data_IF_017805364944
#
_entry.id   IF_017805364944
#
_cell.length_a   1.000
_cell.length_b   1.000
_cell.length_c   1.000
_cell.angle_alpha   90.00
_cell.angle_beta   90.00
_cell.angle_gamma   90.00
#
_symmetry.space_group_name_H-M   'P 1'
#
loop_
_entity.id
_entity.type
_entity.pdbx_description
1 polymer ?
#
# COMPACT_ATOMS: atom_id res chain seq x y z
N UNK A 1 28.25 4.24 -14.29
CA UNK A 1 28.25 5.18 -12.84
C UNK A 1 28.70 3.48 -11.99
N UNK A 2 29.52 4.18 -10.97
CA UNK A 2 30.18 3.51 -10.14
C UNK A 2 29.18 2.91 -9.00
N UNK A 3 28.77 1.68 -8.88
CA UNK A 3 28.15 1.53 -7.77
C UNK A 3 28.61 1.42 -6.59
N UNK A 4 28.44 2.93 -5.56
CA UNK A 4 28.25 2.83 -4.40
C UNK A 4 27.92 1.80 -3.84
N UNK A 5 28.41 1.12 -3.40
CA UNK A 5 27.94 -0.14 -2.19
C UNK A 5 27.63 0.12 -0.50
N UNK A 6 27.63 1.38 -0.16
CA UNK A 6 27.39 2.13 0.37
C UNK A 6 26.04 1.89 0.85
N UNK A 7 25.46 1.46 1.74
CA UNK A 7 23.85 1.73 2.14
C UNK A 7 23.71 2.97 2.85
N UNK A 8 23.21 3.92 2.37
CA UNK A 8 23.27 5.25 2.74
C UNK A 8 22.00 5.60 3.87
N UNK A 9 23.04 5.87 4.94
CA UNK A 9 22.04 5.70 6.12
C UNK A 9 21.25 6.39 6.86
N UNK A 10 19.84 5.89 6.42
CA UNK A 10 19.03 6.53 6.96
C UNK A 10 18.41 6.42 8.62
N UNK A 11 17.95 7.31 9.63
CA UNK A 11 17.72 7.37 10.90
C UNK A 11 16.84 6.24 11.14
N UNK A 12 17.26 5.79 12.54
CA UNK A 12 15.91 4.78 12.89
C UNK A 12 14.71 4.95 12.90
N UNK A 13 14.17 5.89 12.70
CA UNK A 13 12.92 5.84 12.71
C UNK A 13 11.73 6.35 11.66
N UNK A 14 12.97 6.18 10.55
CA UNK A 14 12.33 5.58 9.41
C UNK A 14 12.90 3.98 8.79
N UNK A 15 12.87 3.88 9.86
CA UNK A 15 13.24 1.70 9.54
C UNK A 15 14.23 1.67 8.78
N UNK A 16 14.66 1.02 7.88
CA UNK A 16 15.96 -0.06 7.31
C UNK A 16 15.90 0.71 5.73
N UNK A 17 17.00 0.96 5.50
CA UNK A 17 17.22 1.46 3.49
C UNK A 17 16.56 0.47 2.91
N UNK A 18 15.89 0.49 2.05
CA UNK A 18 15.35 -0.26 0.96
C UNK A 18 16.82 -1.00 0.02
N UNK A 19 16.88 -1.69 -0.84
CA UNK A 19 18.09 -2.13 -1.53
C UNK A 19 17.28 -1.43 -2.78
N UNK A 20 18.32 -1.13 -3.79
CA UNK A 20 18.03 -0.49 -5.48
C UNK A 20 16.65 -1.40 -6.05
N UNK A 21 15.64 -0.62 -5.91
CA UNK A 21 14.53 -1.43 -6.82
C UNK A 21 14.60 -2.11 -8.19
N UNK A 22 15.93 -0.98 -8.78
CA UNK A 22 16.07 -2.17 -9.93
C UNK A 22 16.64 -3.26 -10.30
N UNK A 23 17.29 -3.23 -9.47
CA UNK A 23 18.04 -5.01 -9.34
C UNK A 23 17.22 -5.76 -8.31
N UNK A 24 16.97 -5.62 -6.95
CA UNK A 24 16.36 -6.65 -6.16
C UNK A 24 14.70 -6.43 -5.99
N UNK A 25 13.75 -5.90 -6.91
CA UNK A 25 12.51 -5.81 -6.89
C UNK A 25 11.88 -7.26 -7.09
N UNK A 26 12.66 -8.32 -7.39
CA UNK A 26 11.50 -9.71 -7.76
C UNK A 26 12.31 -10.35 -5.90
N UNK A 27 13.25 -9.76 -4.94
CA UNK A 27 13.57 -9.94 -3.86
C UNK A 27 13.30 -9.36 -2.80
N UNK A 28 12.02 -8.50 -3.05
CA UNK A 28 11.69 -7.92 -1.58
C UNK A 28 10.41 -8.35 -0.79
N UNK A 29 10.62 -8.29 0.39
CA UNK A 29 9.88 -8.73 0.84
C UNK A 29 8.97 -7.91 1.06
N UNK A 30 7.61 -7.95 1.74
CA UNK A 30 5.93 -7.57 2.03
C UNK A 30 6.47 -5.50 2.22
N UNK A 31 7.70 -5.57 3.55
CA UNK A 31 8.01 -4.17 3.96
C UNK A 31 8.75 -3.49 3.31
N UNK A 32 9.69 -4.36 2.33
CA UNK A 32 10.46 -3.33 1.30
C UNK A 32 9.64 -3.08 0.19
N UNK A 33 8.68 -3.45 -0.29
CA UNK A 33 7.21 -3.37 -0.99
C UNK A 33 6.79 -1.86 -0.40
N UNK A 34 6.33 -1.45 1.07
CA UNK A 34 5.76 -1.22 1.17
C UNK A 34 6.23 0.41 1.70
N UNK A 35 7.46 0.02 2.06
CA UNK A 35 8.89 1.27 2.08
C UNK A 35 8.72 2.02 0.60
N UNK A 36 9.04 1.15 -0.10
CA UNK A 36 8.88 2.03 -1.53
C UNK A 36 7.73 2.39 -1.71
N UNK A 37 6.54 2.04 -1.67
CA UNK A 37 5.58 2.33 -2.30
C UNK A 37 5.00 3.47 -1.39
N UNK A 38 5.08 3.80 0.14
CA UNK A 38 4.94 4.97 1.22
C UNK A 38 5.97 5.85 1.06
N UNK A 39 7.05 5.62 0.77
CA UNK A 39 8.17 6.86 0.88
C UNK A 39 8.84 7.13 -0.67
N UNK A 40 8.85 6.42 -0.98
CA UNK A 40 9.70 6.51 -2.71
C UNK A 40 9.05 6.53 -3.90
N UNK A 41 7.82 6.43 -3.57
CA UNK A 41 6.92 6.04 -5.33
C UNK A 41 6.30 7.32 -5.25
N UNK A 42 5.87 8.43 -4.04
CA UNK A 42 5.52 9.79 -3.99
C UNK A 42 6.34 10.69 -5.03
N UNK A 43 7.56 10.58 -4.53
CA UNK A 43 8.63 10.88 -5.20
C UNK A 43 9.28 10.65 -6.59
N UNK A 44 9.04 9.45 -6.98
CA UNK A 44 9.43 8.93 -8.34
C UNK A 44 7.92 8.89 -9.18
N UNK A 45 6.90 8.36 -8.65
CA UNK A 45 5.68 8.57 -9.95
C UNK A 45 5.11 10.07 -10.09
N UNK A 46 5.91 10.77 -9.40
CA UNK A 46 5.11 11.85 -9.55
C UNK A 46 5.67 12.99 -10.87
N UNK A 47 5.35 13.58 -11.98
CA UNK A 47 5.81 13.98 -12.97
C UNK A 47 5.96 12.55 -13.67
N UNK A 48 5.85 11.73 -13.99
CA UNK A 48 6.00 10.58 -14.76
C UNK A 48 4.96 9.40 -14.83
N UNK A 49 3.96 9.42 -13.85
CA UNK A 49 2.22 8.80 -14.50
C UNK A 49 1.26 9.70 -14.73
N UNK A 50 0.56 9.65 -15.69
CA UNK A 50 -1.03 10.44 -15.82
C UNK A 50 -1.36 10.73 -14.34
N UNK A 51 -1.27 12.30 -14.34
CA UNK A 51 -1.95 12.63 -13.23
C UNK A 51 -3.54 11.96 -12.43
N UNK A 52 -4.49 11.57 -13.27
CA UNK A 52 -5.37 11.14 -13.10
C UNK A 52 -4.83 9.85 -12.30
N UNK A 53 -3.91 8.74 -12.64
CA UNK A 53 -3.38 7.25 -11.67
C UNK A 53 -2.69 7.86 -10.61
N UNK A 54 -1.78 8.85 -10.81
CA UNK A 54 -1.03 9.22 -9.74
C UNK A 54 -1.89 10.00 -8.87
N UNK A 55 -2.98 10.57 -8.45
CA UNK A 55 -3.68 10.93 -7.82
C UNK A 55 -4.62 9.72 -6.78
N UNK A 56 -5.10 8.67 -7.63
CA UNK A 56 -5.49 7.94 -7.10
C UNK A 56 -4.73 6.80 -6.19
N UNK A 57 -3.58 6.62 -7.02
CA UNK A 57 -2.18 5.95 -5.92
C UNK A 57 -2.11 6.55 -4.76
N UNK A 58 -2.03 8.04 -5.21
CA UNK A 58 -1.51 8.89 -3.82
C UNK A 58 -2.84 8.83 -2.83
N UNK A 59 -4.13 9.11 -3.15
CA UNK A 59 -4.89 8.58 -1.99
C UNK A 59 -5.22 6.71 -1.61
N UNK A 60 -4.63 6.29 -2.29
CA UNK A 60 -4.73 4.95 -1.47
C UNK A 60 -3.50 4.89 -0.42
N UNK A 61 -1.98 5.70 -0.87
CA UNK A 61 -0.95 5.70 0.24
C UNK A 61 -1.59 6.64 0.96
N UNK A 62 -2.14 7.20 1.06
CA UNK A 62 -2.80 8.03 2.21
C UNK A 62 -4.08 7.27 3.02
N UNK A 63 -4.41 6.22 2.57
CA UNK A 63 -5.19 5.24 3.74
C UNK A 63 -4.26 4.37 4.24
N UNK A 64 -3.24 4.02 3.34
CA UNK A 64 -2.44 2.97 4.23
C UNK A 64 -1.93 3.57 5.05
N UNK A 65 -0.86 4.98 5.01
CA UNK A 65 -0.67 5.84 6.42
C UNK A 65 -1.56 5.71 7.17
N UNK A 66 -3.16 5.43 7.07
CA UNK A 66 -4.03 5.86 8.07
C UNK A 66 -4.19 5.04 8.99
N UNK A 67 -3.87 3.64 7.76
CA UNK A 67 -4.13 1.99 9.00
C UNK A 67 -2.70 2.04 9.37
N UNK A 68 -1.59 2.39 9.60
CA UNK A 68 -0.68 2.37 10.18
C UNK A 68 -0.45 3.01 11.45
N UNK A 69 -1.42 3.87 11.61
CA UNK A 69 -1.09 4.82 13.02
C UNK A 69 -1.67 3.64 13.88
N UNK A 70 -1.19 4.49 15.19
CA UNK A 70 -1.05 3.86 16.26
C UNK A 70 -2.53 3.79 17.22
N UNK A 71 -3.09 4.66 16.90
CA UNK A 71 -4.71 5.46 17.61
C UNK A 71 -5.10 6.05 16.23
N UNK A 72 -6.61 5.65 15.76
CA UNK A 72 -7.14 5.61 14.62
C UNK A 72 -8.26 6.18 14.93
N UNK A 73 -8.65 7.28 14.86
CA UNK A 73 -10.37 8.39 15.05
C UNK A 73 -11.15 7.38 13.76
N UNK A 74 -12.69 7.58 14.48
CA UNK A 74 -13.73 7.45 13.62
C UNK A 74 -13.54 7.94 12.54
N UNK A 75 -13.55 8.84 11.84
CA UNK A 75 -13.08 10.17 11.30
C UNK A 75 -12.06 9.79 10.33
N UNK A 76 -10.90 8.98 10.49
CA UNK A 76 -10.05 8.60 10.18
C UNK A 76 -10.05 7.22 9.54
N UNK A 77 -10.98 6.37 10.30
CA UNK A 77 -11.51 5.21 10.06
C UNK A 77 -12.49 5.58 8.68
N UNK A 78 -13.56 6.36 8.20
CA UNK A 78 -14.42 6.37 7.18
C UNK A 78 -13.48 7.14 6.23
N UNK A 79 -12.65 8.07 6.74
CA UNK A 79 -11.84 8.40 5.55
C UNK A 79 -10.78 7.35 4.67
N UNK A 80 -10.72 6.13 5.57
CA UNK A 80 -9.46 4.57 4.84
C UNK A 80 -10.97 4.49 4.24
N UNK A 81 -12.66 4.02 5.04
CA UNK A 81 -13.13 3.54 3.65
C UNK A 81 -13.70 4.11 2.52
N UNK A 82 -13.83 5.44 2.70
CA UNK A 82 -13.93 6.10 0.88
C UNK A 82 -12.73 6.10 0.20
N UNK A 83 -11.81 6.22 0.88
CA UNK A 83 -10.20 5.41 0.00
C UNK A 83 -10.19 4.83 -0.67
N UNK A 84 -10.08 3.39 0.24
CA UNK A 84 -9.62 1.97 -0.59
C UNK A 84 -11.10 1.54 -1.50
N UNK A 85 -12.38 2.19 -1.14
CA UNK A 85 -13.31 1.71 -2.45
C UNK A 85 -13.36 2.63 -3.27
N UNK A 86 -13.06 3.65 -3.66
CA UNK A 86 -12.71 4.94 -4.43
C UNK A 86 -11.51 4.25 -5.15
N UNK A 87 -10.42 3.35 -4.46
CA UNK A 87 -9.72 3.01 -5.38
C UNK A 87 -9.55 1.72 -6.25
N UNK A 88 -10.39 0.82 -5.45
CA UNK A 88 -11.34 -0.18 -6.61
C UNK A 88 -11.76 -0.13 -7.37
N UNK A 89 -12.86 0.81 -7.28
CA UNK A 89 -13.82 1.55 -8.81
C UNK A 89 -12.96 1.95 -9.73
N UNK A 90 -11.68 2.60 -9.39
CA UNK A 90 -10.64 3.23 -10.27
C UNK A 90 -10.09 2.09 -10.74
N UNK A 91 -9.45 0.96 -9.71
CA UNK A 91 -8.82 -0.30 -10.39
C UNK A 91 -9.80 -1.12 -11.35
N UNK A 92 -10.71 -1.30 -11.38
CA UNK A 92 -11.79 -2.27 -11.61
C UNK A 92 -12.60 -1.38 -13.14
N UNK A 93 -12.60 -0.24 -13.11
CA UNK A 93 -12.53 0.97 -14.59
C UNK A 93 -11.36 1.46 -15.32
N UNK A 94 -10.03 1.13 -14.77
CA UNK A 94 -9.17 1.66 -15.55
C UNK A 94 -7.92 0.62 -16.12
N UNK A 95 -7.93 -0.79 -15.08
CA UNK A 95 -6.80 -1.34 -15.16
C UNK A 95 -7.99 -2.80 -15.56
N UNK A 96 -8.77 -3.41 -14.82
CA UNK A 96 -9.56 -4.53 -15.49
C UNK A 96 -10.35 -4.62 -16.22
N UNK A 97 -10.60 -3.16 -16.35
CA UNK A 97 -12.13 -2.74 -17.44
C UNK A 97 -13.40 -3.55 -17.71
N UNK A 98 -13.69 -4.51 -16.67
CA UNK A 98 -14.65 -5.24 -16.46
C UNK A 98 -15.40 -6.41 -17.65
N UNK A 99 -13.73 -6.68 -18.12
CA UNK A 99 -13.45 -7.54 -19.38
C UNK A 99 -12.96 -9.06 -18.28
N UNK A 100 -13.53 -10.37 -18.92
CA UNK A 100 -13.35 -11.54 -17.85
C UNK A 100 -11.92 -12.16 -18.93
N UNK A 101 -11.20 -11.50 -20.01
CA UNK A 101 -10.05 -11.92 -20.60
C UNK A 101 -9.05 -11.48 -19.50
N UNK A 102 -9.46 -10.43 -18.78
CA UNK A 102 -8.43 -9.89 -17.35
C UNK A 102 -9.07 -9.94 -15.75
N UNK A 103 -9.52 -11.09 -15.80
CA UNK A 103 -9.74 -11.66 -14.46
C UNK A 103 -8.63 -12.13 -13.74
N UNK A 104 -7.59 -12.49 -14.61
CA UNK A 104 -6.39 -12.45 -13.23
C UNK A 104 -5.83 -11.37 -12.60
N UNK A 105 -5.94 -9.96 -13.31
CA UNK A 105 -5.77 -8.92 -12.63
C UNK A 105 -6.66 -8.33 -11.38
N UNK A 106 -7.78 -9.22 -11.04
CA UNK A 106 -8.75 -9.08 -9.86
C UNK A 106 -8.26 -10.31 -8.90
N UNK A 107 -7.17 -10.48 -8.36
CA UNK A 107 -6.82 -10.27 -6.93
C UNK A 107 -7.49 -10.55 -5.54
N UNK A 108 -7.68 -12.03 -5.60
CA UNK A 108 -8.10 -11.93 -4.31
C UNK A 108 -7.82 -10.46 -2.71
N UNK A 109 -6.43 -10.38 -2.99
CA UNK A 109 -6.16 -9.20 -2.20
C UNK A 109 -6.61 -8.02 -2.52
N UNK A 110 -7.01 -7.55 -3.36
CA UNK A 110 -7.59 -6.46 -3.95
C UNK A 110 -9.41 -6.55 -3.17
N UNK A 111 -9.52 -7.45 -3.06
CA UNK A 111 -10.94 -7.79 -2.56
C UNK A 111 -10.93 -7.17 -0.75
N UNK A 112 -9.73 -7.90 -0.76
CA UNK A 112 -9.50 -8.07 1.01
C UNK A 112 -8.88 -6.59 1.42
N UNK A 113 -8.80 -5.79 0.43
CA UNK A 113 -8.38 -4.19 0.72
C UNK A 113 -9.78 -3.49 1.29
N UNK A 114 -10.82 -4.07 0.43
CA UNK A 114 -12.22 -3.09 0.58
C UNK A 114 -12.85 -3.28 2.21
N UNK A 115 -12.23 -4.50 2.81
CA UNK A 115 -12.99 -4.65 3.97
C UNK A 115 -11.64 -4.83 5.20
N UNK A 116 -10.50 -3.89 4.78
CA UNK A 116 -9.70 -3.67 5.80
C UNK A 116 -9.82 -2.67 6.82
N UNK A 117 -10.82 -1.62 6.35
CA UNK A 117 -11.87 -0.98 7.61
C UNK A 117 -12.72 -1.32 8.22
N UNK A 118 -13.16 -2.26 7.89
CA UNK A 118 -14.44 -3.13 8.91
C UNK A 118 -13.68 -4.16 9.77
N UNK A 119 -12.09 -4.39 9.11
CA UNK A 119 -11.14 -5.30 10.07
C UNK A 119 -10.88 -4.12 11.35
N UNK A 120 -10.48 -3.05 10.83
CA UNK A 120 -9.49 -2.22 11.71
C UNK A 120 -10.64 -2.00 12.73
N UNK A 121 -12.15 -1.71 12.54
CA UNK A 121 -13.43 -1.01 13.69
C UNK A 121 -13.35 -2.89 13.73
N UNK A 122 -13.66 -3.68 13.89
CA UNK A 122 -13.68 -4.56 14.97
C UNK A 122 -12.82 -5.32 15.33
N UNK A 123 -11.34 -5.12 15.38
CA UNK A 123 -10.14 -5.53 15.62
C UNK A 123 -9.14 -4.85 16.49
N UNK A 124 -9.29 -3.50 15.91
CA UNK A 124 -8.09 -2.91 16.56
C UNK A 124 -7.23 -2.23 14.72
N UNK A 125 -6.36 -1.71 15.55
CA UNK A 125 -5.16 -0.89 14.71
C UNK A 125 -4.84 -2.45 14.05
N UNK A 126 -4.41 -2.14 12.31
CA UNK A 126 -4.11 -2.95 11.45
C UNK A 126 -2.79 -3.70 11.92
N UNK A 127 -1.91 -3.31 12.51
CA UNK A 127 -0.73 -3.36 13.41
C UNK A 127 -0.11 -4.87 14.12
N UNK A 128 -1.50 -4.80 14.74
CA UNK A 128 -1.43 -5.57 15.53
C UNK A 128 -1.72 -6.62 15.29
N UNK A 129 -3.30 -7.27 13.94
CA UNK A 129 -3.00 -8.50 13.44
C UNK A 129 -2.70 -8.38 11.81
N UNK A 130 -1.78 -7.95 11.72
CA UNK A 130 -0.85 -7.77 10.02
C UNK A 130 0.07 -8.77 10.19
N UNK A 131 0.22 -9.24 11.58
CA UNK A 131 1.42 -10.77 11.52
C UNK A 131 0.43 -12.21 11.68
N UNK A 132 -0.51 -11.87 12.25
CA UNK A 132 -1.35 -13.27 13.27
C UNK A 132 -2.79 -13.29 12.49
N UNK A 133 -2.74 -14.25 11.70
CA UNK A 133 -3.88 -14.94 11.96
C UNK A 133 -3.85 -16.03 12.76
N UNK A 134 -4.21 -15.17 13.88
CA UNK A 134 -4.32 -16.46 15.75
C UNK A 134 -5.60 -17.45 14.83
N UNK A 135 -5.50 -18.60 14.41
CA UNK A 135 -6.61 -19.59 14.66
C UNK A 135 -6.99 -19.73 16.01
N UNK A 136 -8.32 -18.94 16.25
CA UNK A 136 -8.93 -19.28 18.23
C UNK A 136 -9.47 -21.10 17.45
N UNK A 137 -8.58 -22.15 17.69
CA UNK A 137 -8.56 -23.11 17.80
C UNK A 137 -10.15 -23.25 18.91
#
# INVERSE_FOLDING_TARGET
MKKTAEHGHIPTNYGYNIRPITEHSHEYKSEEWKLWLLRYFPIYGKRRLPADIYEEIMSLVRAICICDLYEITPDQLEEVRGRLIRFIDFYERTFYQFREDRLPACKPTFHTIAHVHEFIAKIGPAFVSACWCMERV
#
